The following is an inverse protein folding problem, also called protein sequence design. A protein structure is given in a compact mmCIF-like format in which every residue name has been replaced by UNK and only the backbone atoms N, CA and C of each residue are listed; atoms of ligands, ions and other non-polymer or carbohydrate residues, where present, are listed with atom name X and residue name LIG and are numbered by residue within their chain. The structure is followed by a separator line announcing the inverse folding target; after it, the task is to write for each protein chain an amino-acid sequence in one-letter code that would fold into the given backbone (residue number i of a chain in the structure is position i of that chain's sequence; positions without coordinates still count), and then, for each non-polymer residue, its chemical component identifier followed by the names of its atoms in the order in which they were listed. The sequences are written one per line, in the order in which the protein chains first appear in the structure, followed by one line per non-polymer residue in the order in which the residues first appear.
data_IF_063977936433
#
_entry.id   IF_063977936433
#
_cell.length_a   1.000
_cell.length_b   1.000
_cell.length_c   1.000
_cell.angle_alpha   90.00
_cell.angle_beta   90.00
_cell.angle_gamma   90.00
#
_symmetry.space_group_name_H-M   'P 1'
#
loop_
_entity.id
_entity.type
_entity.pdbx_description
1 polymer ?
#
# COMPACT_ATOMS: atom_id res chain seq x y z
N UNK A 1 22.74 -0.93 10.60
CA UNK A 1 22.91 -2.16 9.66
C UNK A 1 22.75 -1.88 8.46
N UNK A 2 21.43 -1.07 7.90
CA UNK A 2 22.11 0.12 6.86
C UNK A 2 22.19 1.36 7.18
N UNK A 3 23.64 1.53 6.58
CA UNK A 3 24.28 2.95 6.73
C UNK A 3 24.09 3.12 5.18
N UNK A 4 24.07 4.42 5.12
CA UNK A 4 24.30 5.19 3.25
C UNK A 4 24.45 6.76 3.48
N UNK A 5 25.46 7.46 3.30
CA UNK A 5 25.89 8.12 3.53
C UNK A 5 25.56 9.28 2.47
N UNK A 6 25.17 10.12 2.36
CA UNK A 6 25.06 11.31 1.28
C UNK A 6 25.37 11.50 0.29
N UNK A 7 27.05 11.34 0.38
CA UNK A 7 28.22 11.19 -0.12
C UNK A 7 27.96 10.33 -1.57
N UNK A 8 27.67 8.88 -0.93
CA UNK A 8 27.29 8.06 -1.58
C UNK A 8 26.48 8.20 -2.42
N UNK A 9 24.87 8.74 -2.28
CA UNK A 9 23.83 9.35 -2.75
C UNK A 9 23.85 10.06 -3.89
N UNK A 10 24.66 10.90 -3.69
CA UNK A 10 25.35 12.57 -4.60
C UNK A 10 26.43 11.71 -5.66
N UNK A 11 26.79 10.44 -5.22
CA UNK A 11 27.53 9.73 -6.19
C UNK A 11 26.93 9.17 -7.56
N UNK A 12 26.04 8.35 -6.65
CA UNK A 12 24.98 7.33 -7.67
C UNK A 12 23.81 8.12 -8.53
N UNK A 13 23.89 9.61 -7.85
CA UNK A 13 22.84 10.59 -9.00
C UNK A 13 23.46 11.34 -10.06
N UNK A 14 25.24 11.22 -9.69
CA UNK A 14 25.40 12.29 -10.98
C UNK A 14 25.64 11.22 -12.16
N UNK A 15 26.08 9.70 -11.65
CA UNK A 15 26.13 8.74 -12.34
C UNK A 15 25.39 8.44 -13.21
N UNK A 16 24.19 8.32 -12.71
CA UNK A 16 22.43 8.22 -12.92
C UNK A 16 21.90 9.47 -14.48
N UNK A 17 22.46 10.67 -13.74
CA UNK A 17 22.44 11.46 -14.76
C UNK A 17 23.43 11.37 -16.34
N UNK A 18 24.30 10.42 -16.12
CA UNK A 18 25.12 10.80 -16.88
C UNK A 18 25.28 9.23 -18.01
N UNK A 19 24.71 8.20 -17.16
CA UNK A 19 24.56 6.67 -18.18
C UNK A 19 22.62 6.30 -18.15
N UNK A 20 21.77 7.78 -17.94
CA UNK A 20 20.23 7.88 -18.88
C UNK A 20 20.80 7.75 -20.27
N UNK A 21 19.48 7.72 -20.62
CA UNK A 21 19.42 7.45 -22.11
C UNK A 21 19.05 8.80 -22.81
N UNK A 22 20.24 9.69 -23.87
CA UNK A 22 19.95 10.91 -24.03
C UNK A 22 18.86 11.23 -25.27
N UNK A 23 17.94 12.31 -24.64
CA UNK A 23 16.96 12.77 -25.88
C UNK A 23 17.37 14.25 -26.10
N UNK A 24 16.76 14.28 -27.20
CA UNK A 24 16.97 15.82 -27.42
C UNK A 24 15.90 16.32 -26.96
N UNK A 25 14.29 16.28 -26.52
CA UNK A 25 13.56 16.64 -25.91
C UNK A 25 13.74 16.88 -24.38
N UNK A 26 13.51 17.58 -23.74
CA UNK A 26 13.99 18.14 -22.28
C UNK A 26 13.04 17.17 -21.85
N UNK A 27 11.98 17.10 -21.73
CA UNK A 27 10.87 16.13 -21.04
C UNK A 27 11.12 14.79 -21.29
N UNK A 28 11.17 14.65 -22.49
CA UNK A 28 11.45 12.97 -22.40
C UNK A 28 12.89 12.35 -21.74
N UNK A 29 14.03 13.35 -22.08
CA UNK A 29 15.20 13.58 -21.14
C UNK A 29 14.96 13.07 -20.03
N UNK A 30 14.17 14.12 -18.86
CA UNK A 30 13.75 14.45 -17.32
C UNK A 30 13.25 12.80 -17.14
N UNK A 31 12.69 12.62 -17.83
CA UNK A 31 11.63 11.35 -17.68
C UNK A 31 12.85 9.49 -17.58
N UNK A 32 13.72 9.41 -18.92
CA UNK A 32 14.65 8.71 -18.80
C UNK A 32 15.67 8.65 -17.31
N UNK A 33 16.41 10.00 -17.34
CA UNK A 33 16.94 10.05 -15.87
C UNK A 33 15.93 9.74 -14.34
N UNK A 34 14.77 10.24 -14.52
CA UNK A 34 13.99 9.93 -13.41
C UNK A 34 13.88 8.20 -13.15
N UNK A 35 13.59 7.28 -14.54
CA UNK A 35 13.45 6.16 -14.42
C UNK A 35 14.60 5.16 -14.01
N UNK A 36 15.64 5.90 -14.51
CA UNK A 36 17.01 5.32 -14.61
C UNK A 36 17.36 5.15 -13.28
N UNK A 37 17.77 6.98 -12.73
CA UNK A 37 17.66 7.14 -11.10
C UNK A 37 16.94 6.57 -10.33
N UNK A 38 15.70 5.99 -10.39
CA UNK A 38 15.01 4.90 -9.31
C UNK A 38 15.23 3.93 -9.61
N UNK A 39 15.60 3.06 -10.58
CA UNK A 39 16.07 1.77 -10.78
C UNK A 39 17.38 1.58 -10.13
N UNK A 40 18.70 2.59 -10.65
CA UNK A 40 19.81 2.24 -9.66
C UNK A 40 20.05 2.47 -8.66
N UNK A 41 19.19 3.32 -7.62
CA UNK A 41 18.82 3.40 -6.42
C UNK A 41 18.64 2.13 -6.05
N UNK A 42 17.26 1.74 -6.43
CA UNK A 42 16.66 0.19 -5.96
C UNK A 42 17.70 -0.88 -5.85
N UNK A 43 18.95 -1.02 -6.95
CA UNK A 43 19.73 -1.70 -7.11
C UNK A 43 20.43 -1.93 -5.98
N UNK A 44 21.19 -0.29 -6.10
CA UNK A 44 22.07 0.01 -4.96
C UNK A 44 21.87 -1.13 -3.68
N UNK A 45 20.99 -0.23 -3.15
CA UNK A 45 20.02 -0.53 -2.06
C UNK A 45 20.18 -1.94 -1.11
N UNK A 46 19.21 -2.66 -2.53
CA UNK A 46 18.79 -3.87 -2.52
C UNK A 46 20.27 -4.89 -2.37
N UNK A 47 20.88 -4.61 -2.59
CA UNK A 47 22.73 -5.00 -2.08
C UNK A 47 22.86 -5.12 -0.54
N UNK A 48 22.76 -3.77 -0.15
CA UNK A 48 22.96 -4.12 1.45
C UNK A 48 21.64 -4.57 1.86
N UNK A 49 20.49 -5.00 1.67
CA UNK A 49 19.49 -5.32 2.40
C UNK A 49 19.26 -6.92 2.56
N UNK A 50 18.83 -7.04 3.87
CA UNK A 50 18.52 -8.57 3.95
C UNK A 50 17.70 -8.65 3.05
N UNK A 51 17.27 -10.52 2.57
CA UNK A 51 16.34 -10.41 1.89
C UNK A 51 14.91 -10.01 2.53
N UNK A 52 14.75 -10.61 3.83
CA UNK A 52 13.12 -9.75 4.64
C UNK A 52 13.15 -8.69 4.46
N UNK A 53 13.53 -7.87 4.36
CA UNK A 53 13.79 -6.37 4.39
C UNK A 53 13.25 -5.99 3.13
N UNK A 54 13.53 -6.53 1.83
CA UNK A 54 13.64 -5.86 0.42
C UNK A 54 11.99 -5.46 -0.31
N UNK A 55 11.34 -6.65 0.31
CA UNK A 55 9.75 -6.41 -0.10
C UNK A 55 9.35 -5.00 1.00
N UNK A 56 9.46 -5.03 1.74
CA UNK A 56 9.62 -3.70 2.82
C UNK A 56 10.15 -2.43 2.08
N UNK A 57 11.34 -2.48 1.70
CA UNK A 57 11.69 -1.02 0.97
C UNK A 57 11.12 -1.01 -0.01
N UNK A 58 10.98 -2.15 -1.33
CA UNK A 58 10.43 -1.75 -2.17
C UNK A 58 8.92 -0.93 -2.11
N UNK A 59 8.01 -1.29 -1.23
CA UNK A 59 6.89 -1.14 -1.12
C UNK A 59 6.94 0.77 -0.36
N UNK A 60 7.85 0.64 0.50
CA UNK A 60 8.05 2.18 0.86
C UNK A 60 8.62 3.06 -0.05
N UNK A 61 9.50 2.32 -0.88
CA UNK A 61 9.57 3.30 -2.39
C UNK A 61 8.86 3.85 -3.52
N UNK A 62 7.76 2.56 -3.55
CA UNK A 62 6.74 3.00 -4.59
C UNK A 62 5.25 3.66 -4.21
N UNK A 63 5.37 3.55 -2.31
CA UNK A 63 4.69 4.51 -1.52
C UNK A 63 5.31 5.41 -2.01
N UNK A 64 6.26 5.89 -1.87
CA UNK A 64 6.62 7.02 -1.74
C UNK A 64 6.53 7.84 -2.77
N UNK A 65 6.85 7.41 -4.35
CA UNK A 65 6.73 7.84 -5.48
C UNK A 65 5.30 7.93 -5.99
N UNK A 66 4.28 6.88 -5.87
CA UNK A 66 2.60 7.41 -5.85
C UNK A 66 2.22 8.22 -4.93
N UNK A 67 2.91 8.86 -4.06
CA UNK A 67 2.33 9.62 -3.17
C UNK A 67 3.24 11.11 -3.97
N UNK A 68 3.99 11.10 -4.20
CA UNK A 68 4.98 12.36 -5.05
C UNK A 68 4.21 12.53 -6.18
N UNK A 69 3.60 11.54 -6.89
CA UNK A 69 2.87 11.77 -8.23
C UNK A 69 1.25 12.00 -7.93
N UNK A 70 0.73 12.06 -6.71
CA UNK A 70 -0.60 12.34 -6.44
C UNK A 70 -1.47 11.53 -6.89
N UNK A 71 -0.54 10.39 -7.57
CA UNK A 71 -1.79 9.18 -7.37
C UNK A 71 -2.45 8.77 -6.42
N UNK A 72 -1.48 8.62 -5.17
CA UNK A 72 -2.00 7.70 -3.78
C UNK A 72 -1.96 8.81 -2.97
N UNK A 73 -3.26 9.00 -2.20
CA UNK A 73 -3.49 10.20 -0.45
C UNK A 73 -2.88 9.34 0.41
N UNK A 74 -1.75 10.21 0.55
CA UNK A 74 -0.83 10.03 1.94
C UNK A 74 -2.11 9.43 3.00
N UNK A 75 -3.24 10.21 2.95
CA UNK A 75 -4.16 9.93 4.41
C UNK A 75 -4.43 8.12 4.15
N UNK A 76 -4.35 7.46 3.03
CA UNK A 76 -4.95 6.12 2.47
C UNK A 76 -3.26 5.01 3.16
N UNK A 77 -2.33 5.91 3.02
CA UNK A 77 -0.80 5.40 3.26
C UNK A 77 -0.92 5.55 4.48
N UNK A 78 -0.94 5.90 5.52
CA UNK A 78 -1.44 6.23 6.56
C UNK A 78 -2.23 5.51 7.53
N UNK A 79 -3.40 4.88 6.99
CA UNK A 79 -4.41 3.94 7.12
C UNK A 79 -3.91 2.74 6.88
N UNK A 80 -3.30 2.61 6.16
CA UNK A 80 -2.40 1.08 5.89
C UNK A 80 -1.71 0.88 6.57
N UNK A 81 -0.58 1.60 7.02
CA UNK A 81 0.64 1.58 8.01
C UNK A 81 -0.24 1.33 9.86
N UNK A 82 -0.83 2.57 9.99
CA UNK A 82 -1.38 2.05 11.29
C UNK A 82 -2.77 1.32 11.37
N UNK A 83 -3.23 0.98 10.29
CA UNK A 83 -5.01 0.55 10.28
C UNK A 83 -5.75 1.61 11.78
N UNK A 84 -6.86 0.65 12.48
CA UNK A 84 -7.48 0.46 13.38
C UNK A 84 -6.87 1.07 14.72
N UNK A 85 -5.40 0.67 14.30
CA UNK A 85 -4.59 0.38 15.99
C UNK A 85 -4.82 1.76 17.00
N UNK A 86 -5.48 2.93 16.74
CA UNK A 86 -5.93 3.68 17.51
C UNK A 86 -7.08 4.00 18.51
N UNK A 87 -7.80 3.20 17.48
CA UNK A 87 -9.46 3.12 17.67
C UNK A 87 -9.57 1.90 18.61
N UNK A 88 -10.44 2.65 19.90
CA UNK A 88 -11.30 1.64 20.60
C UNK A 88 -12.47 0.96 20.38
N UNK A 89 -12.55 -1.16 20.19
CA UNK A 89 -14.06 -1.21 20.35
C UNK A 89 -14.88 -0.84 21.05
N UNK A 90 -14.85 -0.28 22.33
CA UNK A 90 -16.52 0.11 22.85
C UNK A 90 -16.14 1.27 22.02
N UNK A 91 -16.20 2.44 21.24
CA UNK A 91 -16.67 3.77 20.81
C UNK A 91 -16.71 3.52 19.73
N UNK A 92 -16.72 2.73 18.97
CA UNK A 92 -16.83 2.52 17.54
C UNK A 92 -18.29 1.50 17.08
N UNK A 93 -18.52 1.88 15.68
CA UNK A 93 -20.05 1.13 15.75
C UNK A 93 -19.76 -0.56 15.89
N UNK A 94 -20.65 -0.78 16.71
CA UNK A 94 -20.54 -2.42 17.08
C UNK A 94 -20.60 -3.04 15.97
N UNK A 95 -19.88 -4.49 16.11
CA UNK A 95 -19.34 -5.53 15.24
C UNK A 95 -21.12 -6.18 15.10
N UNK A 96 -20.80 -6.16 13.18
CA UNK A 96 -22.32 -6.84 13.22
C UNK A 96 -22.46 -8.26 13.51
N UNK A 97 -21.35 -9.16 13.23
CA UNK A 97 -20.96 -10.39 13.87
C UNK A 97 -20.05 -10.78 14.39
N UNK A 98 -19.98 -12.08 14.92
CA UNK A 98 -19.06 -12.78 16.22
C UNK A 98 -17.83 -13.22 14.94
N UNK A 99 -17.99 -13.59 14.00
CA UNK A 99 -16.80 -14.33 12.72
C UNK A 99 -15.47 -13.15 12.36
N UNK A 100 -15.65 -11.66 12.50
CA UNK A 100 -15.04 -10.91 12.27
C UNK A 100 -14.40 -10.54 13.61
N UNK A 101 -12.54 -10.88 14.01
CA UNK A 101 -12.03 -10.33 14.78
C UNK A 101 -12.38 -8.97 15.23
N UNK A 102 -12.03 -8.52 15.99
CA UNK A 102 -12.12 -6.86 17.14
C UNK A 102 -11.21 -6.40 16.18
N UNK A 103 -9.76 -6.59 15.82
CA UNK A 103 -8.76 -6.38 15.49
C UNK A 103 -9.00 -5.88 13.96
N UNK A 104 -9.44 -6.94 13.10
CA UNK A 104 -10.09 -6.44 11.53
C UNK A 104 -10.79 -5.34 11.65
N UNK A 105 -11.91 -5.57 12.55
CA UNK A 105 -12.89 -4.64 12.45
C UNK A 105 -12.75 -3.67 12.72
N UNK A 106 -11.90 -3.09 14.05
CA UNK A 106 -11.07 -1.79 13.95
C UNK A 106 -10.37 -0.79 12.74
N UNK A 107 -9.71 -2.15 12.10
CA UNK A 107 -9.29 -1.78 10.96
C UNK A 107 -10.57 -1.79 9.40
N UNK A 108 -11.29 -2.01 9.40
CA UNK A 108 -12.12 -1.90 8.48
C UNK A 108 -12.96 -0.45 9.20
N UNK A 109 -13.17 0.22 10.33
CA UNK A 109 -13.88 0.98 10.72
C UNK A 109 -12.86 2.15 10.14
N UNK A 110 -11.31 1.99 10.21
CA UNK A 110 -10.42 2.75 9.77
C UNK A 110 -10.36 3.18 8.64
N UNK A 111 -10.49 2.44 7.59
CA UNK A 111 -10.54 2.12 6.37
C UNK A 111 -12.23 3.24 6.10
N UNK A 112 -13.66 2.98 6.54
CA UNK A 112 -14.50 3.62 6.22
C UNK A 112 -14.49 5.09 6.73
N UNK A 113 -13.14 5.60 7.19
CA UNK A 113 -13.29 6.65 6.99
C UNK A 113 -12.72 7.28 5.76
N UNK A 114 -12.13 7.07 4.96
CA UNK A 114 -11.73 7.10 3.59
C UNK A 114 -12.78 6.66 2.47
N UNK A 115 -13.43 8.04 1.71
CA UNK A 115 -14.39 7.70 0.82
C UNK A 115 -14.53 7.08 0.14
N UNK A 116 -13.79 5.83 -0.84
CA UNK A 116 -13.78 5.06 -1.24
C UNK A 116 -14.60 3.74 -0.43
N UNK A 117 -14.04 3.79 0.88
CA UNK A 117 -14.82 2.81 1.93
C UNK A 117 -16.15 2.98 2.42
N UNK A 118 -16.91 4.26 2.87
CA UNK A 118 -17.69 5.08 3.83
C UNK A 118 -18.69 3.83 3.82
N UNK A 119 -19.32 3.46 2.21
CA UNK A 119 -20.36 2.39 2.99
C UNK A 119 -19.65 1.22 2.85
N UNK A 120 -18.16 0.47 3.42
CA UNK A 120 -18.16 -0.57 4.07
C UNK A 120 -18.79 -1.61 4.98
N UNK A 121 -18.87 -0.89 5.85
CA UNK A 121 -19.32 -1.18 7.12
C UNK A 121 -21.24 -1.83 6.95
N UNK A 122 -21.35 -0.70 6.04
CA UNK A 122 -22.56 -1.30 6.20
C UNK A 122 -23.19 -2.45 4.91
N UNK A 123 -22.32 -2.49 3.85
CA UNK A 123 -22.14 -3.97 3.11
C UNK A 123 -21.49 -4.84 3.93
N UNK A 124 -20.98 -5.11 4.43
CA UNK A 124 -20.36 -6.40 5.66
C UNK A 124 -21.76 -6.57 5.94
N UNK A 125 -22.55 -5.45 6.93
CA UNK A 125 -24.00 -5.83 7.58
C UNK A 125 -25.04 -6.26 6.81
N UNK A 126 -24.94 -5.96 5.34
CA UNK A 126 -26.05 -6.35 4.23
C UNK A 126 -25.93 -7.09 3.69
N UNK A 127 -24.38 -7.51 2.87
CA UNK A 127 -24.24 -8.88 2.60
C UNK A 127 -22.79 -9.99 3.14
N UNK A 128 -23.20 -10.02 4.75
CA UNK A 128 -22.85 -10.82 5.54
C UNK A 128 -22.36 -11.94 4.88
N UNK A 129 -23.21 -12.72 4.02
CA UNK A 129 -22.72 -14.07 3.95
C UNK A 129 -21.97 -14.14 2.47
N UNK A 130 -21.95 -12.85 2.04
CA UNK A 130 -20.47 -13.13 1.01
C UNK A 130 -19.58 -12.48 1.27
N UNK A 131 -19.34 -11.72 2.51
CA UNK A 131 -18.36 -11.34 3.08
C UNK A 131 -17.37 -12.50 3.78
N UNK A 132 -18.59 -12.85 4.60
CA UNK A 132 -17.99 -14.18 5.40
C UNK A 132 -17.41 -15.43 4.43
N UNK A 133 -18.03 -15.90 3.57
CA UNK A 133 -17.25 -16.23 2.51
C UNK A 133 -16.04 -15.92 1.81
N UNK A 134 -16.09 -14.97 1.38
CA UNK A 134 -15.18 -13.82 0.76
C UNK A 134 -13.46 -14.34 1.79
N UNK A 135 -13.59 -13.98 2.91
CA UNK A 135 -12.71 -13.88 4.25
C UNK A 135 -12.22 -15.14 4.55
N UNK A 136 -13.62 -16.91 4.19
CA UNK A 136 -13.11 -18.03 4.51
C UNK A 136 -12.37 -18.89 3.05
N UNK A 137 -12.05 -17.58 2.19
CA UNK A 137 -10.95 -17.99 1.14
C UNK A 137 -9.92 -17.94 1.80
N UNK A 138 -8.79 -19.36 0.83
CA UNK A 138 -7.30 -19.27 1.40
C UNK A 138 -6.80 -18.05 0.83
N UNK A 139 -7.16 -17.77 -0.99
CA UNK A 139 -6.85 -16.87 -1.40
C UNK A 139 -7.79 -15.50 -1.39
N UNK A 140 -8.07 -14.89 -0.47
CA UNK A 140 -9.28 -14.03 -0.91
C UNK A 140 -8.85 -12.24 -2.07
N UNK A 141 -7.57 -12.57 -2.05
CA UNK A 141 -6.76 -11.41 -2.77
C UNK A 141 -6.58 -11.83 -4.13
N UNK A 142 -7.08 -13.04 -4.51
CA UNK A 142 -6.56 -13.08 -6.08
C UNK A 142 -8.68 -13.31 -6.14
N UNK A 143 -9.95 -13.11 -5.22
CA UNK A 143 -10.99 -13.30 -5.60
C UNK A 143 -12.12 -12.06 -5.76
N UNK A 144 -12.52 -12.15 -6.10
CA UNK A 144 -13.34 -10.62 -6.46
C UNK A 144 -13.87 -10.00 -5.17
N UNK A 145 -13.75 -9.02 -4.96
CA UNK A 145 -13.78 -8.14 -3.38
C UNK A 145 -15.68 -8.07 -3.59
N UNK A 146 -16.67 -8.57 -2.59
CA UNK A 146 -17.94 -8.42 -2.27
C UNK A 146 -17.86 -6.57 -2.31
N UNK A 147 -19.13 -6.12 -3.46
CA UNK A 147 -19.70 -4.54 -3.42
C UNK A 147 -18.70 -3.97 -4.17
N UNK A 148 -17.23 -4.07 -3.97
CA UNK A 148 -16.14 -2.85 -3.99
C UNK A 148 -15.04 -3.30 -5.06
N UNK A 149 -15.06 -4.38 -5.82
CA UNK A 149 -14.55 -4.73 -6.94
C UNK A 149 -14.43 -3.60 -8.48
N UNK A 150 -15.67 -2.95 -8.55
CA UNK A 150 -15.70 -2.72 -9.36
C UNK A 150 -14.94 -0.95 -9.73
N UNK A 151 -14.99 -0.63 -8.04
CA UNK A 151 -14.50 1.04 -7.50
C UNK A 151 -13.46 0.67 -6.85
N UNK A 152 -12.77 -0.15 -6.52
CA UNK A 152 -11.20 -0.69 -6.04
C UNK A 152 -9.87 -0.42 -7.25
N UNK A 153 -8.93 0.42 -6.56
CA UNK A 153 -7.68 0.38 -7.28
C UNK A 153 -7.18 -0.32 -6.37
N UNK A 154 -6.01 -1.05 -6.93
CA UNK A 154 -4.79 -2.11 -6.64
C UNK A 154 -4.48 -1.62 -5.26
N UNK A 155 -4.18 -0.89 -4.96
CA UNK A 155 -4.03 -0.35 -3.61
C UNK A 155 -4.89 -0.45 -2.44
N UNK A 156 -6.27 0.17 -2.79
CA UNK A 156 -7.19 0.57 -1.91
C UNK A 156 -7.59 -1.30 -2.07
N UNK A 157 -7.43 -2.67 -2.44
CA UNK A 157 -7.45 -3.64 -2.56
C UNK A 157 -7.02 -4.42 -1.65
N UNK A 158 -5.41 -3.89 -1.68
CA UNK A 158 -4.48 -4.01 -0.98
C UNK A 158 -4.42 -3.71 1.04
N UNK A 159 -5.56 -2.18 0.86
CA UNK A 159 -6.06 -1.81 2.22
C UNK A 159 -6.92 -2.99 2.71
N UNK A 160 -7.74 -3.49 1.75
CA UNK A 160 -8.66 -3.93 2.27
C UNK A 160 -8.36 -5.30 2.63
N UNK A 161 -7.32 -6.29 2.26
CA UNK A 161 -7.47 -7.53 2.34
C UNK A 161 -6.50 -7.86 3.77
N UNK A 162 -5.33 -6.59 3.79
CA UNK A 162 -4.72 -6.10 5.12
C UNK A 162 -5.62 -6.12 6.49
N UNK A 163 -6.60 -5.22 6.12
CA UNK A 163 -7.67 -4.79 7.19
C UNK A 163 -8.39 -6.40 7.48
N UNK A 164 -8.84 -7.34 6.67
CA UNK A 164 -9.47 -8.53 6.96
C UNK A 164 -9.14 -9.87 7.13
N UNK A 165 -7.60 -9.91 6.32
CA UNK A 165 -6.63 -11.14 6.37
C UNK A 165 -5.12 -10.72 6.45
N UNK A 166 -4.93 -9.83 7.38
CA UNK A 166 -3.92 -9.70 7.75
C UNK A 166 -2.38 -10.66 7.19
N UNK A 167 -2.97 -12.18 7.14
CA UNK A 167 -1.90 -13.22 7.04
C UNK A 167 -1.75 -13.36 5.86
N UNK A 168 -2.09 -12.69 4.79
CA UNK A 168 -1.96 -12.35 3.73
C UNK A 168 -1.68 -11.21 2.54
N UNK A 169 -1.10 -10.34 3.55
CA UNK A 169 -0.43 -8.91 3.40
C UNK A 169 0.89 -9.04 2.95
#
# INVERSE_FOLDING_TARGET
MYQTSLKQFNELYELAIDNAEASQKPATRIKNIIEHMTYSVYLYIQRGLFERHKLTFALMMTNSILVSDRILPPELVSVFLKGGGSLDIKSVKKKPKEWIPDKSWLDCVALSAYPTFANLLESMVTNDKQWQNWYDKEAPENVRIPDFEDVVTPFERMCLVKALREDRT
#
